data_IF_793782743720
#
_entry.id   IF_793782743720
#
_cell.length_a   1.000
_cell.length_b   1.000
_cell.length_c   1.000
_cell.angle_alpha   90.00
_cell.angle_beta   90.00
_cell.angle_gamma   90.00
#
_symmetry.space_group_name_H-M   'P 1'
#
loop_
_entity.id
_entity.type
_entity.pdbx_description
1 polymer ?
#
# COMPACT_ATOMS: atom_id res chain seq x y z
N UNK A 1 -6.29 -15.89 -2.52
CA UNK A 1 -6.74 -14.72 -2.01
C UNK A 1 -7.78 -14.94 -1.77
N UNK A 2 -9.22 -15.49 -2.33
CA UNK A 2 -9.96 -15.45 -2.04
C UNK A 2 -10.67 -15.91 -0.74
N UNK A 3 -9.95 -17.05 -0.40
CA UNK A 3 -10.17 -18.18 0.62
C UNK A 3 -9.49 -17.13 1.83
N UNK A 4 -8.21 -16.63 1.84
CA UNK A 4 -8.00 -15.64 2.97
C UNK A 4 -8.89 -14.42 3.20
N UNK A 5 -9.25 -13.72 1.74
CA UNK A 5 -10.43 -12.82 2.22
C UNK A 5 -11.60 -13.39 2.85
N UNK A 6 -12.30 -14.57 3.01
CA UNK A 6 -13.41 -14.82 3.32
C UNK A 6 -13.18 -15.62 4.69
N UNK A 7 -11.82 -16.12 5.68
CA UNK A 7 -11.01 -16.49 6.57
C UNK A 7 -11.05 -15.20 7.40
N UNK A 8 -10.87 -13.66 6.90
CA UNK A 8 -10.77 -12.48 7.29
C UNK A 8 -12.07 -12.19 7.70
N UNK A 9 -13.16 -12.10 7.09
CA UNK A 9 -14.57 -11.72 7.65
C UNK A 9 -15.26 -12.60 8.62
N UNK A 10 -14.96 -13.95 8.86
CA UNK A 10 -15.40 -14.64 9.79
C UNK A 10 -14.26 -14.82 11.00
N UNK A 11 -13.64 -14.28 11.26
CA UNK A 11 -12.51 -14.38 12.72
C UNK A 11 -11.68 -12.92 13.30
N UNK A 12 -12.10 -11.68 12.51
CA UNK A 12 -11.81 -10.59 13.13
C UNK A 12 -12.89 -9.95 13.57
N UNK A 13 -12.92 -9.00 14.17
CA UNK A 13 -13.92 -8.17 14.95
C UNK A 13 -12.98 -6.55 14.14
N UNK A 14 -12.13 -6.54 13.98
CA UNK A 14 -11.38 -4.82 13.34
C UNK A 14 -10.18 -5.55 12.37
N UNK A 15 -10.40 -5.01 11.41
CA UNK A 15 -9.86 -5.65 10.05
C UNK A 15 -8.63 -3.85 9.69
N UNK A 16 -7.61 -4.70 9.73
CA UNK A 16 -6.29 -3.43 9.97
C UNK A 16 -5.88 -3.53 8.10
N UNK A 17 -6.19 -2.21 7.79
CA UNK A 17 -5.61 -1.98 6.64
C UNK A 17 -4.67 -0.88 6.59
N UNK A 18 -3.45 -1.43 6.14
CA UNK A 18 -1.71 -0.68 6.00
C UNK A 18 -1.95 -0.15 4.43
N UNK A 19 -1.87 1.32 4.49
CA UNK A 19 -1.31 1.68 2.87
C UNK A 19 -0.57 2.29 3.22
N UNK A 20 0.38 1.55 1.97
CA UNK A 20 2.04 2.31 1.94
C UNK A 20 2.12 2.92 0.64
N UNK A 21 2.36 4.16 1.11
CA UNK A 21 2.49 5.31 -0.26
C UNK A 21 1.00 5.80 0.00
N UNK A 22 1.39 7.67 0.58
CA UNK A 22 -0.19 8.11 -0.44
C UNK A 22 0.20 9.31 -0.60
N UNK A 23 0.34 8.59 -2.23
CA UNK A 23 0.47 9.47 -3.69
C UNK A 23 -0.98 9.50 -3.64
N UNK A 24 -1.68 9.91 -4.92
CA UNK A 24 -3.21 10.04 -5.89
C UNK A 24 -3.84 9.30 -5.44
N UNK A 25 -3.27 7.41 -5.90
CA UNK A 25 -4.24 6.46 -5.55
C UNK A 25 -4.14 5.98 -4.01
N UNK A 26 -3.19 6.19 -3.05
CA UNK A 26 -3.58 6.33 -1.91
C UNK A 26 -4.14 7.26 -0.94
N UNK A 27 -4.25 8.56 -1.68
CA UNK A 27 -5.55 9.19 -1.35
C UNK A 27 -6.82 8.87 -1.18
N UNK A 28 -7.03 8.46 -2.64
CA UNK A 28 -8.37 8.16 -2.95
C UNK A 28 -8.85 6.91 -2.38
N UNK A 29 -7.86 6.45 -1.97
CA UNK A 29 -8.69 4.68 -1.27
C UNK A 29 -8.47 5.56 0.17
N UNK A 30 -7.85 6.32 0.48
CA UNK A 30 -8.02 6.63 2.33
C UNK A 30 -9.78 7.13 1.88
N UNK A 31 -9.58 7.90 1.75
CA UNK A 31 -11.01 8.78 1.48
C UNK A 31 -12.05 7.72 1.28
N UNK A 32 -11.83 7.06 0.53
CA UNK A 32 -13.19 5.59 0.14
C UNK A 32 -13.29 5.23 1.42
N UNK A 33 -12.37 4.80 2.04
CA UNK A 33 -12.08 3.86 2.93
C UNK A 33 -13.11 4.61 4.37
N UNK A 34 -12.66 5.87 4.72
CA UNK A 34 -13.19 6.91 5.32
C UNK A 34 -15.07 7.26 5.02
N UNK A 35 -15.28 7.34 3.92
CA UNK A 35 -16.63 6.96 3.56
C UNK A 35 -17.39 6.01 3.79
N UNK A 36 -17.04 4.80 4.04
CA UNK A 36 -17.77 3.61 3.83
C UNK A 36 -18.18 3.77 5.98
N UNK A 37 -17.50 4.56 6.70
CA UNK A 37 -17.77 5.23 8.07
C UNK A 37 -17.40 4.00 9.06
N UNK A 38 -16.58 2.92 8.69
CA UNK A 38 -16.90 1.54 9.88
C UNK A 38 -15.75 1.61 10.74
N UNK A 39 -16.42 1.24 11.57
CA UNK A 39 -15.74 1.89 13.43
C UNK A 39 -14.32 0.20 13.15
N UNK A 40 -14.81 -0.92 12.39
CA UNK A 40 -14.39 -2.26 12.38
C UNK A 40 -13.00 -1.86 11.31
N UNK A 41 -12.70 -0.67 10.90
CA UNK A 41 -11.80 -0.19 10.12
C UNK A 41 -10.40 -0.16 10.90
N UNK A 42 -9.69 -0.27 10.72
CA UNK A 42 -8.65 0.76 11.04
C UNK A 42 -6.93 1.14 10.21
N UNK A 43 -7.04 2.01 9.51
CA UNK A 43 -6.50 2.09 8.43
C UNK A 43 -5.24 2.93 9.11
N UNK A 44 -3.99 2.73 8.54
CA UNK A 44 -2.72 2.43 9.10
C UNK A 44 -2.24 2.92 7.85
N UNK A 45 -1.81 4.82 7.76
CA UNK A 45 -0.94 5.08 6.89
C UNK A 45 0.81 4.41 7.07
N UNK A 46 1.38 4.25 5.66
CA UNK A 46 2.88 4.38 6.07
C UNK A 46 3.90 4.57 4.81
N UNK A 47 4.77 5.64 5.73
CA UNK A 47 5.63 6.18 4.24
C UNK A 47 6.67 7.01 5.19
N UNK A 48 7.31 7.60 4.20
CA UNK A 48 8.87 7.91 5.02
C UNK A 48 8.91 9.39 4.99
N UNK A 49 7.47 10.41 4.87
CA UNK A 49 7.55 11.52 4.89
C UNK A 49 6.44 11.96 6.10
N UNK A 50 6.99 12.18 7.03
CA UNK A 50 5.56 12.18 8.43
C UNK A 50 4.56 13.26 8.00
N UNK A 51 5.37 14.54 7.88
CA UNK A 51 4.62 15.66 7.88
C UNK A 51 3.76 16.30 6.90
N UNK A 52 4.39 15.19 5.53
CA UNK A 52 3.48 15.49 4.49
C UNK A 52 1.90 14.25 3.97
N UNK A 53 2.07 12.91 5.24
CA UNK A 53 1.42 11.79 5.52
C UNK A 53 0.39 12.95 6.26
N UNK A 54 0.66 13.54 7.58
CA UNK A 54 -0.63 13.93 8.45
C UNK A 54 -0.96 15.42 7.77
N UNK A 55 -0.44 16.12 6.65
CA UNK A 55 -1.30 16.93 5.87
C UNK A 55 -2.39 16.59 5.01
N UNK A 56 -1.65 15.23 4.25
CA UNK A 56 -3.03 14.70 3.31
C UNK A 56 -3.95 13.65 4.19
N UNK A 57 -3.86 13.02 5.16
CA UNK A 57 -4.18 12.52 6.14
C UNK A 57 -5.34 13.39 6.63
N UNK A 58 -4.95 15.03 7.04
CA UNK A 58 -6.13 15.77 7.65
C UNK A 58 -6.77 16.40 7.13
N UNK A 59 -6.35 16.79 5.67
CA UNK A 59 -7.16 16.93 4.17
C UNK A 59 -8.36 15.64 4.25
N UNK A 60 -8.42 14.85 4.48
CA UNK A 60 -9.08 13.74 4.14
C UNK A 60 -9.91 13.75 5.41
N UNK A 61 -9.39 13.55 6.17
CA UNK A 61 -10.06 13.79 7.72
C UNK A 61 -11.53 14.98 7.82
N UNK A 62 -10.85 16.03 7.16
CA UNK A 62 -11.68 17.19 7.17
C UNK A 62 -13.10 16.89 6.40
N UNK A 63 -12.59 16.84 5.05
CA UNK A 63 -13.56 15.68 3.88
C UNK A 63 -14.66 15.20 4.50
N UNK A 64 -14.09 13.83 5.10
CA UNK A 64 -14.93 12.96 6.11
C UNK A 64 -15.98 13.57 6.80
N UNK A 65 -15.24 13.97 7.69
CA UNK A 65 -16.06 15.17 8.45
C UNK A 65 -17.21 15.78 8.46
N UNK A 66 -17.08 16.57 7.10
CA UNK A 66 -17.97 17.24 6.27
C UNK A 66 -19.03 16.36 5.78
N UNK A 67 -19.26 15.65 5.42
CA UNK A 67 -19.51 14.35 4.80
C UNK A 67 -20.54 13.64 6.14
N UNK A 68 -19.94 13.82 7.03
CA UNK A 68 -20.74 12.80 8.62
C UNK A 68 -19.73 12.82 9.70
N UNK A 69 -20.22 11.86 10.74
CA UNK A 69 -19.10 11.67 11.11
C UNK A 69 -18.19 10.64 11.09
N UNK A 70 -16.76 11.13 11.37
CA UNK A 70 -15.75 9.93 10.94
C UNK A 70 -15.97 8.69 12.29
N UNK A 71 -16.15 7.90 11.57
CA UNK A 71 -15.57 6.34 13.08
C UNK A 71 -14.25 5.68 12.83
N UNK A 72 -14.17 6.04 11.63
CA UNK A 72 -12.94 5.06 11.04
C UNK A 72 -11.57 5.28 11.92
N UNK A 73 -10.94 4.61 12.62
CA UNK A 73 -9.69 4.92 13.10
C UNK A 73 -8.26 4.84 11.91
N UNK A 74 -8.04 5.89 11.86
CA UNK A 74 -6.54 6.28 10.96
C UNK A 74 -5.62 6.65 11.96
N UNK A 75 -4.43 5.73 11.60
CA UNK A 75 -3.14 6.02 12.86
C UNK A 75 -2.23 6.33 11.41
N UNK A 76 -1.40 7.10 11.75
CA UNK A 76 0.41 7.37 10.66
C UNK A 76 1.34 6.27 11.43
N UNK A 77 1.85 5.94 10.43
CA UNK A 77 3.56 5.21 11.02
C UNK A 77 4.34 5.81 9.71
N UNK A 78 5.55 6.29 10.41
CA UNK A 78 6.54 7.20 9.94
C UNK A 78 8.10 6.07 9.55
N UNK A 79 8.87 6.44 8.67
CA UNK A 79 9.86 5.83 8.85
C UNK A 79 9.91 4.03 7.93
N UNK A 80 8.84 4.20 7.01
CA UNK A 80 8.49 3.12 6.35
C UNK A 80 9.36 3.61 4.88
N UNK A 81 10.64 3.17 4.94
CA UNK A 81 10.85 3.07 3.39
C UNK A 81 11.26 1.58 2.60
N UNK A 82 10.36 1.86 1.53
CA UNK A 82 10.29 0.87 0.71
C UNK A 82 10.96 0.27 -0.50
N UNK A 83 12.23 1.12 -0.52
CA UNK A 83 13.11 0.66 -0.52
C UNK A 83 14.18 0.00 0.47
N UNK A 84 13.96 -0.10 1.20
CA UNK A 84 14.78 -0.67 2.40
C UNK A 84 13.67 -2.00 3.27
N UNK A 85 13.96 -2.83 2.87
CA UNK A 85 13.67 -4.47 3.44
C UNK A 85 12.80 -4.55 5.00
N UNK A 86 13.94 -3.78 5.74
CA UNK A 86 14.38 -4.01 7.00
C UNK A 86 13.28 -3.37 7.59
N UNK A 87 13.36 -1.54 7.41
CA UNK A 87 12.35 -1.14 7.65
C UNK A 87 10.70 -1.63 6.83
N UNK A 88 10.75 -2.16 6.23
CA UNK A 88 9.22 -2.31 6.27
C UNK A 88 9.08 -3.42 6.76
N UNK A 89 9.78 -4.84 7.22
CA UNK A 89 9.96 -5.46 8.26
C UNK A 89 9.04 -4.99 9.62
N UNK A 90 9.95 -3.96 10.07
CA UNK A 90 9.90 -3.45 11.47
C UNK A 90 8.60 -2.72 10.92
N UNK A 91 8.21 -2.23 10.08
CA UNK A 91 6.52 -1.63 10.40
C UNK A 91 5.59 -2.78 10.12
N UNK A 92 5.80 -4.07 9.70
CA UNK A 92 5.18 -5.20 9.97
C UNK A 92 5.02 -5.60 10.61
N UNK A 93 6.17 -5.87 11.61
CA UNK A 93 6.44 -6.54 12.70
C UNK A 93 5.18 -5.91 14.67
N UNK A 94 5.60 -4.60 13.68
CA UNK A 94 5.16 -3.63 14.81
C UNK A 94 3.20 -3.76 14.80
N UNK A 95 2.94 -3.56 13.53
CA UNK A 95 1.57 -3.22 13.65
C UNK A 95 0.74 -4.56 13.09
N UNK A 96 0.97 -4.96 12.71
CA UNK A 96 0.22 -6.69 11.93
C UNK A 96 -0.57 -6.49 11.23
N UNK A 97 -0.63 -5.65 10.14
CA UNK A 97 -1.98 -5.26 9.33
C UNK A 97 -2.50 -6.92 8.94
N UNK A 98 -3.85 -7.05 8.57
CA UNK A 98 -4.50 -8.09 7.79
C UNK A 98 -4.39 -7.88 6.14
N UNK A 99 -4.72 -6.28 6.16
CA UNK A 99 -4.18 -6.39 4.41
C UNK A 99 -3.17 -5.37 4.20
N UNK A 100 -2.22 -5.87 3.27
CA UNK A 100 -1.00 -4.49 2.88
C UNK A 100 -1.14 -3.55 1.71
N UNK A 101 -1.73 -2.90 1.17
CA UNK A 101 -2.14 -1.88 0.16
C UNK A 101 -1.02 -1.31 -0.72
N UNK A 102 -0.07 -1.93 -1.17
CA UNK A 102 0.85 -0.98 -2.05
C UNK A 102 0.61 0.17 -3.07
N UNK A 103 0.53 1.56 -2.81
CA UNK A 103 -0.12 2.11 -3.60
C UNK A 103 1.19 3.32 -4.22
N UNK A 104 2.36 2.79 -3.94
CA UNK A 104 3.99 3.53 -4.23
C UNK A 104 4.47 3.20 -5.45
N UNK A 105 4.92 4.05 -5.92
CA UNK A 105 5.96 4.26 -6.96
C UNK A 105 7.33 4.92 -6.58
N UNK A 106 8.28 4.18 -7.38
CA UNK A 106 9.27 4.75 -7.29
C UNK A 106 10.07 5.93 -7.65
N UNK A 107 9.22 6.31 -9.01
CA UNK A 107 9.03 7.61 -9.24
C UNK A 107 7.93 8.11 -9.84
N UNK A 108 7.74 9.62 -9.70
CA UNK A 108 5.99 10.43 -10.28
C UNK A 108 5.47 9.89 -11.67
N UNK A 109 4.55 9.98 -11.73
CA UNK A 109 4.11 9.69 -13.57
C UNK A 109 4.83 10.08 -14.55
N UNK A 110 4.82 11.25 -14.27
CA UNK A 110 5.59 12.46 -15.05
C UNK A 110 7.06 12.26 -16.15
N UNK A 111 7.66 11.83 -15.05
CA UNK A 111 9.10 11.83 -15.19
C UNK A 111 9.33 9.71 -15.77
N UNK A 112 8.12 9.21 -15.58
CA UNK A 112 8.56 8.10 -16.26
C UNK A 112 8.25 8.77 -17.72
N UNK A 113 6.68 9.27 -17.97
CA UNK A 113 6.24 10.02 -19.77
C UNK A 113 7.50 10.73 -20.10
N UNK A 114 8.40 11.06 -19.44
CA UNK A 114 9.45 12.67 -19.75
C UNK A 114 10.60 11.28 -20.56
N UNK A 115 10.91 10.17 -19.94
CA UNK A 115 12.03 10.05 -20.30
C UNK A 115 11.44 8.59 -21.29
N UNK A 116 10.72 8.25 -21.53
CA UNK A 116 10.12 7.06 -22.97
C UNK A 116 9.56 8.05 -23.68
N UNK A 117 9.27 9.07 -23.75
CA UNK A 117 8.88 10.34 -24.91
C UNK A 117 9.67 10.16 -26.17
N UNK A 118 11.36 10.57 -25.18
CA UNK A 118 12.45 11.02 -26.39
C UNK A 118 13.36 10.24 -26.57
N UNK A 119 13.50 8.64 -25.82
CA UNK A 119 14.45 7.97 -26.15
C UNK A 119 13.73 6.08 -26.10
N UNK A 120 12.32 5.52 -25.43
CA UNK A 120 12.22 4.37 -25.48
C UNK A 120 10.71 4.49 -25.59
N UNK A 121 10.22 3.81 -26.96
CA UNK A 121 9.22 3.23 -27.16
C UNK A 121 8.64 1.81 -26.36
N UNK A 122 10.13 1.38 -25.76
CA UNK A 122 10.07 0.06 -25.11
C UNK A 122 9.66 -0.14 -23.49
N UNK A 123 8.07 -0.90 -23.44
CA UNK A 123 7.35 -1.06 -22.68
C UNK A 123 8.00 -2.04 -20.86
N UNK A 124 9.16 -2.46 -21.26
CA UNK A 124 9.68 -3.18 -20.74
C UNK A 124 10.75 -2.66 -19.91
N UNK A 125 11.10 -1.44 -20.14
CA UNK A 125 12.12 -0.70 -19.79
C UNK A 125 12.09 0.08 -17.99
N UNK A 126 10.65 -0.09 -17.69
CA UNK A 126 10.17 0.69 -16.81
C UNK A 126 9.59 -0.16 -15.72
N UNK A 127 9.97 -1.96 -16.12
CA UNK A 127 9.42 -2.80 -15.42
C UNK A 127 10.14 -3.20 -13.92
N UNK A 128 11.50 -3.15 -13.91
CA UNK A 128 12.30 -3.41 -12.93
C UNK A 128 12.35 -1.99 -12.04
N UNK A 129 11.88 -0.93 -12.44
CA UNK A 129 11.96 0.18 -11.42
C UNK A 129 10.25 0.04 -10.38
N UNK A 130 9.47 -0.41 -11.81
CA UNK A 130 7.74 -0.99 -11.14
C UNK A 130 7.72 -2.09 -9.84
N UNK A 131 8.48 -2.92 -10.22
CA UNK A 131 8.67 -4.29 -9.67
C UNK A 131 9.53 -3.65 -8.13
N UNK A 132 10.42 -3.08 -8.16
CA UNK A 132 11.00 -3.03 -6.60
C UNK A 132 10.38 -2.93 -5.25
N UNK A 133 9.82 -1.70 -5.23
CA UNK A 133 8.45 -1.71 -4.02
C UNK A 133 7.58 -2.98 -3.86
N UNK A 134 6.66 -3.69 -4.36
CA UNK A 134 5.85 -4.46 -4.64
C UNK A 134 7.33 -5.92 -4.12
N UNK A 135 8.28 -6.08 -4.81
CA UNK A 135 9.32 -7.04 -4.30
C UNK A 135 9.95 -7.01 -2.96
N UNK A 136 10.17 -5.87 -2.73
CA UNK A 136 10.69 -5.47 -1.06
C UNK A 136 9.25 -5.90 -0.06
N UNK A 137 8.35 -5.70 -0.50
CA UNK A 137 7.40 -5.68 0.15
C UNK A 137 6.85 -6.99 0.36
N UNK A 138 6.54 -8.36 -0.36
CA UNK A 138 6.64 -9.62 -0.58
C UNK A 138 7.88 -9.98 0.31
N UNK A 139 8.57 -9.86 -0.12
CA UNK A 139 10.30 -9.84 0.51
C UNK A 139 9.80 -9.84 2.21
N UNK A 140 9.83 -8.90 2.52
CA UNK A 140 9.43 -8.76 3.98
C UNK A 140 8.21 -9.09 4.73
N UNK A 141 7.49 -9.39 4.04
CA UNK A 141 6.21 -10.42 4.44
C UNK A 141 6.09 -11.52 4.86
N UNK A 142 7.46 -12.12 3.41
CA UNK A 142 7.53 -13.89 3.72
C UNK A 142 8.70 -13.78 4.77
N UNK A 143 9.35 -13.05 4.88
CA UNK A 143 10.63 -13.16 5.90
C UNK A 143 9.53 -12.83 7.46
N UNK A 144 8.61 -12.56 7.86
CA UNK A 144 8.35 -12.36 8.62
C UNK A 144 7.29 -13.09 9.49
N UNK A 145 6.92 -14.29 8.28
CA UNK A 145 5.83 -15.24 8.10
C UNK A 145 4.43 -14.54 7.95
N UNK A 146 4.57 -13.25 7.35
CA UNK A 146 2.92 -12.67 8.11
C UNK A 146 1.90 -13.10 6.97
N UNK A 147 0.33 -13.23 7.33
CA UNK A 147 -0.30 -13.85 6.33
C UNK A 147 -1.23 -12.44 5.64
N UNK A 148 -0.79 -11.47 5.74
CA UNK A 148 -1.06 -10.31 5.72
C UNK A 148 -1.82 -10.74 3.94
N UNK A 149 -2.39 -9.77 3.41
CA UNK A 149 -3.26 -10.15 2.28
C UNK A 149 -2.16 -8.37 1.53
N UNK A 150 -1.90 -9.11 0.34
CA UNK A 150 -0.90 -7.82 -0.46
C UNK A 150 -2.03 -7.59 -1.39
N UNK A 151 -2.33 -6.60 -1.67
CA UNK A 151 -2.74 -5.93 -2.93
C UNK A 151 -1.87 -5.06 -3.52
N UNK A 152 -2.11 -4.67 -4.61
CA UNK A 152 -0.62 -3.79 -5.50
C UNK A 152 -1.61 -2.92 -6.37
N UNK A 153 -1.30 -1.73 -6.37
CA UNK A 153 -1.97 -0.78 -7.42
C UNK A 153 -1.14 -0.28 -7.64
N UNK A 154 0.44 -0.16 -7.96
CA UNK A 154 0.84 0.23 -8.47
C UNK A 154 1.45 -0.45 -9.84
N UNK A 155 1.72 0.18 -10.83
CA UNK A 155 2.38 -0.19 -12.14
C UNK A 155 2.10 -1.51 -12.31
N UNK A 156 1.79 -2.63 -13.37
CA UNK A 156 1.92 -2.94 -14.56
C UNK A 156 1.25 -4.63 -13.68
N UNK A 157 0.62 -5.62 -15.70
CA UNK A 157 0.21 -6.53 -15.57
C UNK A 157 1.41 -7.60 -15.38
N UNK A 158 2.85 -7.18 -15.01
CA UNK A 158 4.25 -7.84 -15.09
C UNK A 158 4.45 -8.50 -14.12
N UNK A 159 3.64 -7.61 -12.53
CA UNK A 159 4.10 -7.70 -11.71
C UNK A 159 3.59 -9.19 -10.95
N UNK A 160 2.41 -9.93 -11.16
CA UNK A 160 2.15 -11.35 -10.64
C UNK A 160 2.54 -12.09 -11.05
N UNK A 161 2.66 -12.15 -12.52
CA UNK A 161 3.90 -13.12 -13.53
C UNK A 161 5.19 -13.03 -13.25
N UNK A 162 5.56 -11.96 -12.49
CA UNK A 162 7.41 -12.14 -12.48
C UNK A 162 7.62 -12.55 -10.72
N UNK A 163 6.12 -12.03 -9.79
CA UNK A 163 6.70 -12.39 -8.10
C UNK A 163 6.49 -13.70 -8.38
N UNK A 164 5.18 -14.44 -9.33
CA UNK A 164 5.15 -15.83 -9.22
C UNK A 164 6.57 -16.61 -9.82
N UNK A 165 7.09 -16.03 -10.60
CA UNK A 165 8.36 -16.76 -11.10
C UNK A 165 9.60 -16.88 -10.72
N UNK A 166 9.45 -15.80 -9.34
CA UNK A 166 10.53 -15.71 -8.33
C UNK A 166 10.39 -16.43 -7.24
N UNK A 167 9.30 -17.01 -7.10
CA UNK A 167 9.24 -17.89 -5.75
C UNK A 167 8.23 -17.25 -4.52
N UNK A 168 8.28 -16.07 -4.93
CA UNK A 168 7.18 -15.18 -3.74
C UNK A 168 5.53 -15.62 -3.77
N UNK A 169 5.38 -15.78 -2.69
CA UNK A 169 3.74 -16.21 -2.68
C UNK A 169 2.74 -15.28 -3.76
N UNK A 170 1.47 -15.66 -3.62
CA UNK A 170 0.30 -14.77 -4.55
C UNK A 170 -0.01 -13.74 -3.66
N UNK A 171 -0.20 -12.66 -4.14
CA UNK A 171 -1.08 -11.87 -3.28
C UNK A 171 -2.47 -11.90 -2.88
#
# INVERSE_FOLDING_TARGET
TTEKLIQLKGKKDIVKIMIMGLGSVGQYLLDYLCSMNDERIEIIVAGRNRDKMIQDVNIVKVAASIRGTLRTHISIVDGCDLSDIDSIRKCLSINRPDIVVNTSRVYVGLKYGSISWNNFRAYGIWTPLSIEYIKNIMAAISSENSNAIVINTSYSDVTIPWLKSTGYPPM
#
